data_IF_170157141662
#
_entry.id   IF_170157141662
#
_cell.length_a   1.000
_cell.length_b   1.000
_cell.length_c   1.000
_cell.angle_alpha   90.00
_cell.angle_beta   90.00
_cell.angle_gamma   90.00
#
_symmetry.space_group_name_H-M   'P 1'
#
loop_
_entity.id
_entity.type
_entity.pdbx_description
1 polymer ?
#
# COMPACT_ATOMS: atom_id res chain seq x y z
N UNK A 1 -16.74 -7.30 0.19
CA UNK A 1 -16.39 -8.25 0.92
C UNK A 1 -14.82 -8.94 1.60
N UNK A 2 -14.45 -9.12 2.80
CA UNK A 2 -13.05 -9.65 2.61
C UNK A 2 -12.67 -10.58 2.06
N UNK A 3 -13.68 -11.51 1.42
CA UNK A 3 -13.49 -12.71 0.95
C UNK A 3 -13.27 -12.23 -0.38
N UNK A 4 -13.91 -11.06 -1.35
CA UNK A 4 -13.54 -11.19 -2.24
C UNK A 4 -12.38 -10.42 -2.63
N UNK A 5 -11.39 -9.53 -1.06
CA UNK A 5 -10.39 -8.85 -1.48
C UNK A 5 -9.25 -9.97 -1.67
N UNK A 6 -9.38 -10.89 -0.85
CA UNK A 6 -8.88 -12.63 -1.04
C UNK A 6 -8.57 -13.01 -2.16
N UNK A 7 -9.82 -12.58 -2.82
CA UNK A 7 -9.80 -13.29 -4.45
C UNK A 7 -8.84 -12.14 -5.51
N UNK A 8 -9.09 -10.95 -5.25
CA UNK A 8 -8.26 -10.30 -5.89
C UNK A 8 -6.44 -10.16 -6.05
N UNK A 9 -6.50 -10.33 -4.33
CA UNK A 9 -5.29 -10.92 -4.08
C UNK A 9 -4.46 -12.13 -4.78
N UNK A 10 -5.33 -12.62 -4.99
CA UNK A 10 -5.11 -14.54 -5.79
C UNK A 10 -4.77 -14.10 -7.48
N UNK A 11 -5.94 -13.35 -7.67
CA UNK A 11 -5.81 -13.23 -9.50
C UNK A 11 -4.36 -12.43 -9.87
N UNK A 12 -3.89 -11.50 -8.70
CA UNK A 12 -2.83 -10.60 -8.81
C UNK A 12 -0.93 -11.66 -8.74
N UNK A 13 -1.19 -12.53 -7.82
CA UNK A 13 -0.08 -13.63 -7.64
C UNK A 13 -0.06 -14.39 -8.39
N UNK A 14 -0.70 -14.79 -9.17
CA UNK A 14 -0.48 -15.57 -10.09
C UNK A 14 -0.16 -15.08 -12.06
N UNK A 15 -0.74 -13.83 -12.16
CA UNK A 15 -0.17 -13.10 -12.91
C UNK A 15 1.60 -12.49 -12.94
N UNK A 16 2.23 -12.37 -11.79
CA UNK A 16 3.27 -12.28 -11.11
C UNK A 16 4.41 -12.92 -11.84
N UNK A 17 3.82 -14.48 -11.96
CA UNK A 17 4.93 -15.08 -12.86
C UNK A 17 4.87 -15.28 -14.38
N UNK A 18 3.65 -14.79 -14.81
CA UNK A 18 2.94 -14.57 -16.39
C UNK A 18 3.55 -13.53 -16.95
N UNK A 19 5.00 -13.12 -17.61
CA UNK A 19 5.00 -11.70 -18.30
C UNK A 19 5.08 -11.01 -17.60
N UNK A 20 6.47 -9.92 -17.85
CA UNK A 20 6.15 -8.52 -18.14
C UNK A 20 5.42 -7.46 -18.34
N UNK A 21 4.75 -8.19 -19.25
CA UNK A 21 3.65 -6.68 -19.99
C UNK A 21 2.47 -6.78 -19.95
N UNK A 22 1.89 -7.66 -18.72
CA UNK A 22 0.21 -7.59 -18.89
C UNK A 22 0.25 -6.18 -17.63
N UNK A 23 -0.04 -4.76 -18.43
CA UNK A 23 -0.26 -3.91 -17.26
C UNK A 23 -1.96 -3.59 -17.38
N UNK A 24 -2.09 -4.21 -17.87
CA UNK A 24 -4.08 -4.06 -18.10
C UNK A 24 -4.52 -3.62 -17.07
N UNK A 25 -4.60 -4.13 -15.81
CA UNK A 25 -5.22 -3.45 -14.57
C UNK A 25 -4.09 -2.47 -13.24
N UNK A 26 -3.24 -1.55 -14.34
CA UNK A 26 -2.52 -0.58 -13.92
C UNK A 26 -3.29 0.71 -14.10
N UNK A 27 -3.81 1.18 -13.28
CA UNK A 27 -3.92 2.68 -13.40
C UNK A 27 -3.02 3.77 -13.56
N UNK A 28 -1.93 3.70 -12.73
CA UNK A 28 -0.74 4.47 -12.34
C UNK A 28 0.41 3.67 -11.28
N UNK A 29 1.53 4.16 -11.92
CA UNK A 29 3.13 3.68 -11.24
C UNK A 29 3.87 5.02 -11.12
N UNK A 30 4.72 4.86 -10.04
CA UNK A 30 5.00 5.58 -9.08
C UNK A 30 6.64 5.24 -8.75
N UNK A 31 7.61 5.39 -9.39
CA UNK A 31 8.87 4.23 -9.30
C UNK A 31 10.04 5.48 -8.67
N UNK A 32 10.54 5.04 -7.68
CA UNK A 32 11.66 5.39 -7.03
C UNK A 32 12.99 4.39 -6.77
N UNK A 33 14.12 4.77 -6.60
CA UNK A 33 15.10 3.68 -6.45
C UNK A 33 15.22 2.69 -5.94
N UNK A 34 15.15 1.23 -6.56
CA UNK A 34 15.08 -0.21 -5.98
C UNK A 34 13.51 -0.07 -5.57
N UNK A 35 12.32 0.53 -5.84
CA UNK A 35 11.42 0.01 -5.69
C UNK A 35 10.27 1.29 -6.34
N UNK A 36 8.82 0.96 -6.21
CA UNK A 36 8.07 1.06 -6.90
C UNK A 36 6.82 1.18 -6.31
N UNK A 37 5.96 1.98 -6.12
CA UNK A 37 4.11 2.14 -5.86
C UNK A 37 3.16 1.82 -7.29
N UNK A 38 2.22 1.07 -7.50
CA UNK A 38 0.99 0.76 -8.08
C UNK A 38 -0.38 0.97 -7.84
N UNK A 39 -1.18 1.43 -8.94
CA UNK A 39 -2.35 1.73 -7.98
C UNK A 39 -3.22 0.91 -9.16
N UNK A 40 -3.93 -0.15 -8.80
CA UNK A 40 -4.69 -1.20 -9.59
C UNK A 40 -6.04 -1.26 -9.69
N UNK A 41 -6.75 -1.01 -10.87
CA UNK A 41 -8.43 -1.08 -10.82
C UNK A 41 -9.21 -2.08 -10.69
N UNK A 42 -8.50 -3.32 -9.83
CA UNK A 42 -9.28 -4.66 -9.79
C UNK A 42 -9.94 -4.58 -8.46
N UNK A 43 -10.33 -3.52 -8.03
CA UNK A 43 -10.94 -3.66 -6.64
C UNK A 43 -11.86 -2.88 -6.67
N UNK A 44 -11.89 -1.90 -7.81
CA UNK A 44 -13.20 -0.73 -7.18
C UNK A 44 -14.62 -1.40 -7.36
N UNK A 45 -15.11 -2.38 -7.78
CA UNK A 45 -16.18 -3.17 -6.98
C UNK A 45 -16.58 -3.62 -5.61
N UNK A 46 -15.56 -3.81 -4.69
CA UNK A 46 -15.58 -3.89 -3.94
C UNK A 46 -15.52 -2.73 -2.77
N UNK A 47 -15.62 -1.51 -3.23
CA UNK A 47 -15.17 -0.15 -2.40
C UNK A 47 -13.73 -0.31 -1.83
N UNK A 48 -12.89 -0.66 -2.64
CA UNK A 48 -11.58 -0.65 -2.31
C UNK A 48 -10.36 -0.29 -4.10
N UNK A 49 -9.63 0.50 -2.90
CA UNK A 49 -8.72 0.74 -3.92
C UNK A 49 -7.26 0.24 -4.02
N UNK A 50 -6.91 -0.47 -5.01
CA UNK A 50 -5.59 -1.59 -4.39
C UNK A 50 -4.61 -0.86 -4.59
N UNK A 51 -3.59 -0.84 -4.10
CA UNK A 51 -2.26 -0.65 -4.26
C UNK A 51 -0.69 -1.43 -3.82
N UNK A 52 -0.13 -1.67 -5.00
CA UNK A 52 1.01 -2.74 -4.81
C UNK A 52 2.07 -1.93 -4.75
N UNK A 53 2.88 -2.41 -3.69
CA UNK A 53 4.74 -1.58 -3.05
C UNK A 53 5.04 -3.03 -3.58
N UNK A 54 5.96 -2.29 -4.41
CA UNK A 54 7.40 -3.62 -5.19
C UNK A 54 8.94 -2.90 -4.46
N UNK A 55 9.78 -3.71 -3.85
CA UNK A 55 11.03 -3.42 -3.65
C UNK A 55 11.87 -4.45 -4.97
N UNK A 56 12.88 -4.23 -5.21
CA UNK A 56 13.51 -5.25 -6.46
C UNK A 56 14.93 -4.69 -6.28
N UNK A 57 15.29 -5.99 -6.75
CA UNK A 57 17.25 -6.29 -7.29
C UNK A 57 17.38 -6.74 -8.62
N UNK A 58 17.96 -5.68 -9.05
CA UNK A 58 17.81 -6.00 -10.94
C UNK A 58 19.45 -6.76 -11.03
N UNK A 59 20.10 -6.97 -9.55
CA UNK A 59 21.30 -8.16 -10.07
C UNK A 59 20.85 -9.72 -10.40
N UNK A 60 19.37 -9.98 -9.47
CA UNK A 60 19.04 -11.24 -9.37
C UNK A 60 18.34 -11.64 -10.84
N UNK A 61 18.58 -12.73 -10.68
CA UNK A 61 18.11 -13.41 -12.46
C UNK A 61 16.39 -13.18 -12.37
N UNK A 62 15.76 -12.86 -13.78
CA UNK A 62 14.88 -12.89 -14.12
C UNK A 62 13.65 -13.50 -13.47
N UNK A 63 12.73 -12.79 -12.99
CA UNK A 63 11.48 -13.76 -12.16
C UNK A 63 11.85 -14.27 -10.69
N UNK A 64 12.87 -13.43 -10.35
CA UNK A 64 13.43 -13.56 -8.92
C UNK A 64 13.98 -12.14 -8.10
N UNK A 65 13.56 -11.20 -8.83
CA UNK A 65 13.65 -9.79 -8.82
C UNK A 65 13.24 -9.18 -7.61
N UNK A 66 11.87 -9.63 -7.41
CA UNK A 66 11.16 -8.60 -6.42
C UNK A 66 11.54 -9.49 -4.62
N UNK A 67 11.96 -8.39 -4.17
CA UNK A 67 12.86 -8.48 -2.54
C UNK A 67 11.54 -8.42 -1.40
N UNK A 68 10.67 -7.94 -1.95
CA UNK A 68 8.82 -7.30 -1.37
C UNK A 68 8.25 -6.53 -1.70
N UNK A 69 6.78 -7.57 -1.53
CA UNK A 69 5.77 -7.33 -2.43
C UNK A 69 4.64 -7.25 -1.10
N UNK A 70 3.67 -6.05 -0.96
CA UNK A 70 3.00 -5.77 -0.28
C UNK A 70 1.62 -5.12 -1.12
N UNK A 71 0.91 -5.78 -0.95
CA UNK A 71 -0.51 -5.34 -1.40
C UNK A 71 -1.66 -4.68 -0.23
N UNK A 72 -1.74 -3.47 -0.26
CA UNK A 72 -2.49 -2.58 0.63
C UNK A 72 -4.13 -2.13 -0.60
N UNK A 73 -5.27 -2.22 0.70
CA UNK A 73 -6.40 -2.09 -0.01
C UNK A 73 -6.96 -1.19 0.86
N UNK A 74 -7.02 0.26 0.30
CA UNK A 74 -7.71 1.61 1.16
C UNK A 74 -9.30 1.12 0.72
N UNK A 75 -9.88 1.55 1.63
CA UNK A 75 -11.84 1.97 1.55
C UNK A 75 -11.87 2.82 0.66
N UNK A 76 -12.33 3.43 -0.34
CA UNK A 76 -12.48 4.33 -1.42
C UNK A 76 -13.14 5.74 -1.13
N UNK A 77 -13.73 5.93 0.16
CA UNK A 77 -14.09 6.93 1.33
C UNK A 77 -13.05 7.17 1.73
N UNK A 78 -12.02 6.75 2.29
CA UNK A 78 -10.97 7.19 2.98
C UNK A 78 -9.99 7.87 2.04
N UNK A 79 -9.69 6.82 0.65
CA UNK A 79 -8.85 7.68 -0.25
C UNK A 79 -9.31 9.26 -1.03
N UNK A 80 -10.59 8.89 -1.09
CA UNK A 80 -10.95 10.37 -1.78
C UNK A 80 -10.82 11.36 -0.79
N UNK A 81 -10.96 11.11 0.85
CA UNK A 81 -10.76 12.07 1.71
C UNK A 81 -9.74 12.90 1.46
N UNK A 82 -8.38 11.73 1.38
CA UNK A 82 -6.88 12.22 0.85
C UNK A 82 -7.14 13.23 -0.28
N UNK A 83 -7.29 12.55 -0.93
CA UNK A 83 -7.62 13.19 -2.42
C UNK A 83 -7.91 14.54 -2.16
N UNK A 84 -9.10 15.00 -1.53
CA UNK A 84 -9.96 16.01 -0.96
C UNK A 84 -8.67 17.08 -0.32
N UNK A 85 -7.96 16.19 0.76
CA UNK A 85 -7.39 16.89 1.55
C UNK A 85 -6.09 17.52 0.74
N UNK A 86 -5.29 16.72 -0.62
CA UNK A 86 -4.35 17.06 -1.85
C UNK A 86 -4.88 18.05 -2.58
N UNK A 87 -6.14 18.27 -3.01
CA UNK A 87 -6.90 19.15 -3.79
C UNK A 87 -6.87 20.68 -3.60
N UNK A 88 -7.41 20.84 -1.75
CA UNK A 88 -7.44 21.83 -1.01
C UNK A 88 -6.28 22.44 -0.60
N UNK A 89 -5.07 21.66 -0.72
CA UNK A 89 -3.62 22.37 -0.06
C UNK A 89 -3.71 22.36 1.44
N UNK A 90 -4.51 21.37 1.94
CA UNK A 90 -4.29 21.25 3.53
C UNK A 90 -3.33 20.30 3.84
N UNK A 91 -3.55 18.72 2.94
CA UNK A 91 -2.02 18.18 2.96
C UNK A 91 -0.71 18.73 2.54
N UNK A 92 -0.70 19.31 1.90
CA UNK A 92 1.13 20.34 1.83
C UNK A 92 1.01 21.50 3.23
N UNK A 93 0.00 22.05 3.15
CA UNK A 93 0.02 23.51 3.97
C UNK A 93 1.02 22.01 5.83
N UNK A 94 0.02 20.84 5.58
CA UNK A 94 0.46 20.15 7.00
C UNK A 94 1.87 19.39 6.85
N UNK A 95 2.39 18.85 5.32
CA UNK A 95 3.32 18.22 5.23
C UNK A 95 4.57 19.59 5.75
N UNK A 96 4.37 20.80 5.06
CA UNK A 96 5.56 21.87 5.25
C UNK A 96 5.31 22.41 6.81
N UNK A 97 4.03 22.56 7.78
CA UNK A 97 4.39 22.57 9.04
C UNK A 97 5.31 21.35 9.96
N UNK A 98 4.99 20.17 9.00
CA UNK A 98 5.46 18.46 10.07
C UNK A 98 7.32 18.85 9.69
N UNK A 99 7.72 19.15 8.09
CA UNK A 99 9.08 19.53 7.83
C UNK A 99 9.38 20.47 8.69
N UNK A 100 9.05 21.75 8.89
CA UNK A 100 9.71 22.43 9.42
C UNK A 100 9.52 22.49 11.14
N UNK A 101 8.65 21.39 11.55
CA UNK A 101 9.22 20.90 13.34
C UNK A 101 9.58 19.72 13.29
N UNK A 102 10.20 19.33 12.43
CA UNK A 102 10.94 18.05 12.37
C UNK A 102 10.08 17.09 13.05
N UNK A 103 8.83 16.86 12.75
CA UNK A 103 7.87 15.95 12.90
C UNK A 103 7.86 14.40 11.78
N UNK A 104 7.78 13.43 12.69
CA UNK A 104 7.91 12.01 11.95
C UNK A 104 6.96 11.46 11.99
N UNK A 105 5.77 12.33 12.36
CA UNK A 105 4.54 11.74 12.62
C UNK A 105 3.84 11.35 11.05
N UNK A 106 3.06 10.73 11.29
CA UNK A 106 1.73 10.10 9.86
C UNK A 106 1.46 11.21 9.55
N UNK A 107 1.00 11.78 8.23
CA UNK A 107 -0.17 12.39 7.52
C UNK A 107 -1.07 11.70 7.53
N UNK A 108 -1.07 10.63 6.67
CA UNK A 108 -2.10 9.51 6.80
C UNK A 108 -1.39 8.29 7.33
N UNK A 109 -2.15 7.41 7.79
CA UNK A 109 -2.54 6.02 8.26
C UNK A 109 -3.46 5.02 7.47
N UNK A 110 -3.55 4.07 7.34
CA UNK A 110 -4.42 3.17 7.46
C UNK A 110 -3.83 1.65 7.75
N UNK A 111 -4.72 0.95 8.53
CA UNK A 111 -4.41 -0.14 9.05
C UNK A 111 -5.24 -1.19 8.44
N UNK A 112 -4.79 -2.46 8.15
CA UNK A 112 -5.13 -3.59 7.20
C UNK A 112 -4.76 -5.01 7.37
N UNK A 113 -5.03 -5.25 7.07
CA UNK A 113 -4.64 -7.27 7.21
C UNK A 113 -5.64 -8.20 6.84
N UNK A 114 -4.86 -9.57 6.95
CA UNK A 114 -6.02 -10.80 7.30
C UNK A 114 -5.76 -11.08 8.11
N UNK A 115 -7.28 -11.89 9.26
CA UNK A 115 -7.03 -12.27 9.45
C UNK A 115 -6.45 -13.81 9.97
N UNK A 116 -5.93 -14.37 11.20
CA UNK A 116 -5.43 -15.74 11.30
C UNK A 116 -6.15 -16.84 11.32
N UNK A 117 -7.68 -16.31 11.07
CA UNK A 117 -8.90 -17.08 10.76
C UNK A 117 -8.62 -17.31 9.56
N UNK A 118 -8.56 -16.41 8.79
CA UNK A 118 -9.10 -16.04 7.22
C UNK A 118 -8.02 -16.78 6.42
N UNK A 119 -6.27 -16.47 7.10
CA UNK A 119 -5.61 -17.15 6.99
C UNK A 119 -5.62 -18.56 6.34
N UNK A 120 -6.04 -18.99 8.08
CA UNK A 120 -5.88 -20.76 7.52
C UNK A 120 -7.04 -21.14 6.69
N UNK A 121 -8.22 -20.30 6.80
CA UNK A 121 -8.87 -21.02 5.56
C UNK A 121 -8.48 -21.03 4.80
N UNK A 122 -7.55 -20.28 3.85
CA UNK A 122 -7.26 -19.94 2.62
C UNK A 122 -6.03 -21.00 2.57
N UNK A 123 -5.49 -21.53 3.76
CA UNK A 123 -4.23 -22.66 3.48
C UNK A 123 -2.97 -21.23 3.47
N UNK A 124 -3.24 -20.17 3.65
CA UNK A 124 -1.97 -19.37 3.69
C UNK A 124 -1.62 -18.87 5.03
N UNK A 125 -1.63 -19.95 6.60
CA UNK A 125 -1.68 -19.52 7.78
C UNK A 125 -0.17 -19.62 8.20
N UNK A 126 0.35 -18.10 8.77
CA UNK A 126 1.41 -18.06 9.19
C UNK A 126 1.98 -19.03 10.20
N UNK A 127 2.91 -18.95 10.42
CA UNK A 127 4.05 -20.23 10.79
C UNK A 127 4.29 -19.85 12.23
N UNK A 128 3.59 -18.47 12.84
CA UNK A 128 3.25 -17.97 14.27
C UNK A 128 1.64 -18.29 14.61
N UNK A 129 1.09 -18.34 13.50
CA UNK A 129 -0.50 -18.62 13.79
C UNK A 129 -0.66 -17.09 14.06
N UNK A 130 -0.31 -16.10 14.09
CA UNK A 130 -0.95 -14.60 14.16
C UNK A 130 -1.49 -14.22 12.21
N UNK A 131 -2.39 -12.97 12.66
CA UNK A 131 -2.90 -12.01 11.67
C UNK A 131 -1.43 -11.63 10.94
N UNK A 132 -1.85 -11.24 9.66
CA UNK A 132 -0.92 -10.96 8.78
C UNK A 132 -2.05 -9.34 9.05
N UNK A 133 -0.64 -8.39 9.69
CA UNK A 133 -0.72 -6.81 9.40
C UNK A 133 -0.07 -6.13 8.09
N UNK A 134 -1.05 -5.10 7.41
CA UNK A 134 -0.58 -4.60 6.38
C UNK A 134 -0.56 -3.28 6.78
N UNK A 135 0.28 -2.33 6.65
CA UNK A 135 0.22 -0.92 6.64
C UNK A 135 0.85 0.18 5.72
N UNK A 136 -0.19 1.08 5.72
CA UNK A 136 0.04 2.35 4.47
C UNK A 136 0.38 3.48 5.49
N UNK A 137 1.37 4.17 5.19
CA UNK A 137 1.52 5.53 6.11
C UNK A 137 2.01 6.54 5.14
N UNK A 138 1.97 7.73 4.80
CA UNK A 138 2.53 9.29 3.87
C UNK A 138 3.34 9.51 5.49
N UNK A 139 4.32 9.97 5.23
CA UNK A 139 5.05 10.76 5.98
C UNK A 139 5.76 11.74 5.29
N UNK A 140 6.65 12.55 5.99
CA UNK A 140 7.35 13.87 5.18
C UNK A 140 8.92 13.19 5.01
N UNK A 141 9.18 13.73 4.03
CA UNK A 141 10.52 13.38 3.05
C UNK A 141 11.28 14.76 3.51
N UNK A 142 12.26 14.52 4.34
CA UNK A 142 13.40 15.45 4.41
C UNK A 142 13.83 15.74 2.97
N UNK A 143 14.50 14.72 2.30
CA UNK A 143 14.64 15.24 0.65
C UNK A 143 14.26 15.34 -0.02
N UNK A 144 13.05 15.49 0.03
CA UNK A 144 11.50 15.39 -0.93
C UNK A 144 9.98 16.03 -0.12
N UNK A 145 9.26 15.35 -0.70
CA UNK A 145 8.08 15.98 -0.22
C UNK A 145 7.48 14.85 0.52
N UNK A 146 7.23 13.87 0.05
CA UNK A 146 6.49 12.23 1.15
C UNK A 146 7.44 11.43 1.08
N UNK A 147 7.40 10.58 2.04
CA UNK A 147 7.36 8.85 1.71
C UNK A 147 6.36 8.58 1.81
N UNK A 148 5.89 7.69 0.76
CA UNK A 148 5.05 6.71 1.23
C UNK A 148 5.32 5.37 1.20
N UNK A 149 4.99 4.74 2.15
CA UNK A 149 5.71 3.83 2.79
C UNK A 149 4.62 2.32 3.07
N UNK A 150 4.82 1.28 2.73
CA UNK A 150 4.15 -0.11 3.03
C UNK A 150 4.55 -0.99 4.18
N UNK A 151 4.22 -1.30 4.86
CA UNK A 151 4.64 -1.88 6.25
C UNK A 151 3.96 -3.84 6.26
N UNK A 152 4.25 -4.54 6.14
CA UNK A 152 3.57 -6.25 6.46
C UNK A 152 4.39 -7.11 7.31
N UNK A 153 3.95 -7.86 8.36
CA UNK A 153 4.53 -8.69 8.82
C UNK A 153 3.62 -9.16 10.08
N UNK A 154 3.52 -9.64 10.70
CA UNK A 154 2.99 -10.11 12.13
C UNK A 154 1.86 -9.09 12.58
N UNK A 155 0.40 -9.35 13.26
CA UNK A 155 -0.77 -8.63 13.49
C UNK A 155 -1.48 -9.37 14.29
N UNK A 156 -2.39 -8.83 15.25
CA UNK A 156 -2.84 -9.11 16.21
C UNK A 156 -4.66 -8.34 15.99
N UNK A 157 -5.92 -9.51 15.70
CA UNK A 157 -6.94 -8.77 15.29
C UNK A 157 -7.67 -8.22 16.97
N UNK A 158 -8.25 -7.09 17.29
CA UNK A 158 -8.73 -6.33 18.34
C UNK A 158 -10.30 -6.99 18.49
N UNK A 159 -10.81 -6.48 19.18
CA UNK A 159 -12.33 -6.51 19.66
C UNK A 159 -13.12 -5.90 18.69
N UNK A 160 -12.66 -4.76 17.95
CA UNK A 160 -13.68 -4.43 16.28
C UNK A 160 -13.29 -5.07 15.36
N UNK A 161 -12.39 -5.93 15.22
CA UNK A 161 -12.09 -6.94 14.30
C UNK A 161 -10.70 -6.36 13.31
N UNK A 162 -10.23 -4.97 13.67
CA UNK A 162 -9.07 -4.22 12.92
C UNK A 162 -7.95 -5.26 13.21
N UNK A 163 -6.88 -5.33 12.24
CA UNK A 163 -5.68 -5.88 12.43
C UNK A 163 -4.93 -4.76 13.03
N UNK A 164 -4.02 -4.96 14.01
CA UNK A 164 -3.00 -4.16 14.70
C UNK A 164 -1.68 -4.68 14.39
N UNK A 165 -0.60 -4.20 13.97
CA UNK A 165 0.18 -4.56 14.26
C UNK A 165 1.27 -4.75 14.94
N UNK A 166 2.09 -6.25 14.71
CA UNK A 166 2.78 -6.16 15.74
C UNK A 166 4.07 -6.54 15.45
N UNK A 167 4.94 -6.16 15.24
CA UNK A 167 5.85 -6.09 13.99
C UNK A 167 7.26 -6.24 15.14
N UNK A 168 7.14 -6.30 16.57
CA UNK A 168 8.36 -5.85 16.97
C UNK A 168 9.49 -4.96 16.62
N UNK A 169 10.49 -5.14 17.00
CA UNK A 169 11.94 -4.23 16.25
C UNK A 169 11.82 -3.69 14.71
N UNK A 170 11.32 -4.86 13.78
CA UNK A 170 10.75 -4.25 12.49
C UNK A 170 10.00 -5.29 11.69
N UNK A 171 9.25 -4.42 10.81
CA UNK A 171 8.12 -5.27 9.94
C UNK A 171 9.19 -6.50 9.27
N UNK A 172 8.19 -7.48 8.68
CA UNK A 172 9.00 -8.26 7.70
C UNK A 172 9.63 -7.95 6.15
N UNK A 173 7.99 -6.98 5.88
CA UNK A 173 8.46 -6.30 4.41
C UNK A 173 8.13 -4.88 5.02
N UNK A 174 8.62 -4.30 4.15
CA UNK A 174 9.09 -2.73 4.06
C UNK A 174 9.25 -2.27 2.74
N UNK A 175 8.51 -1.54 2.27
CA UNK A 175 8.66 -0.95 1.23
C UNK A 175 7.97 0.94 1.24
N UNK A 176 9.27 1.73 0.89
CA UNK A 176 9.05 3.35 1.16
C UNK A 176 9.70 3.93 -0.52
N UNK A 177 8.43 5.03 -0.86
CA UNK A 177 8.71 5.23 -2.32
C UNK A 177 8.91 6.64 -1.69
N UNK A 178 9.86 7.46 -2.25
CA UNK A 178 9.70 8.64 -2.05
C UNK A 178 9.07 9.25 -3.15
N UNK A 179 8.42 10.28 -3.10
CA UNK A 179 7.46 11.27 -4.01
C UNK A 179 7.72 12.67 -3.96
N UNK A 180 8.23 13.26 -4.66
CA UNK A 180 7.34 14.78 -4.72
C UNK A 180 5.98 15.35 -4.65
N UNK A 181 5.57 16.46 -4.37
CA UNK A 181 4.63 16.76 -4.19
C UNK A 181 3.88 16.42 -5.58
N UNK A 182 4.08 16.48 -6.52
CA UNK A 182 3.69 16.37 -7.71
C UNK A 182 3.05 15.47 -8.31
N UNK A 183 4.46 14.26 -8.17
CA UNK A 183 3.78 12.69 -8.09
C UNK A 183 2.89 12.12 -7.14
N UNK A 184 2.35 12.44 -5.88
CA UNK A 184 1.44 12.42 -5.49
C UNK A 184 0.47 12.81 -5.63
N UNK A 185 0.23 13.62 -5.63
CA UNK A 185 -1.42 14.57 -6.63
C UNK A 185 -1.52 13.36 -8.18
N UNK A 186 -0.53 13.06 -8.77
CA UNK A 186 -0.95 12.90 -9.82
C UNK A 186 -1.43 11.00 -9.67
N UNK A 187 -0.59 10.32 -8.59
CA UNK A 187 -1.09 9.31 -8.37
C UNK A 187 -2.75 9.33 -7.76
N UNK A 188 -3.33 10.10 -6.51
CA UNK A 188 -3.97 11.04 -6.05
C UNK A 188 -5.44 10.56 -7.02
N UNK A 189 -4.55 11.51 -7.84
CA UNK A 189 -5.98 11.96 -9.00
C UNK A 189 -6.14 11.42 -9.97
N UNK A 190 -5.39 10.55 -10.33
CA UNK A 190 -5.13 9.58 -11.72
C UNK A 190 -5.94 8.31 -11.37
N UNK A 191 -6.10 8.05 -9.97
CA UNK A 191 -6.99 6.72 -9.39
C UNK A 191 -8.23 7.35 -8.86
N UNK A 192 -8.92 8.79 -8.86
CA UNK A 192 -9.70 9.27 -8.47
C UNK A 192 -10.46 9.04 -9.82
N UNK A 193 -10.27 10.02 -11.13
CA UNK A 193 -10.81 9.43 -12.08
C UNK A 193 -10.92 8.34 -12.80
N UNK A 194 -10.38 7.61 -12.22
CA UNK A 194 -10.69 6.04 -12.71
C UNK A 194 -11.37 5.51 -11.96
N UNK A 195 -11.79 5.58 -10.63
CA UNK A 195 -12.55 5.25 -10.01
C UNK A 195 -14.06 5.01 -10.38
N UNK A 196 -14.49 6.28 -11.12
CA UNK A 196 -15.58 6.52 -11.61
C UNK A 196 -16.11 6.00 -12.91
N UNK A 197 -15.46 5.32 -13.23
CA UNK A 197 -15.67 4.47 -14.68
C UNK A 197 -16.26 3.41 -14.26
#
# INVERSE_FOLDING_TARGET
SEWELIKCSKGSEHKIMESPNNNQDQIIRKDARGCFVEVKNDCFHLDKIHLQFVAYDKSRPAGQRYTSNIHIYIDVPQFLALTQEAANGSLHMRMQQYKNERKTDALFEHLGGTSAKRLAYYGKARSDGKSLSRVIKLTVAEKSDYFLTADSGPGEENKTGLIVPRFGKSPEQHVSVILTWRQLNELLFGTKLRDKD
#
